data_IF_158423100132
#
_entry.id   IF_158423100132
#
_cell.length_a   1.000
_cell.length_b   1.000
_cell.length_c   1.000
_cell.angle_alpha   90.00
_cell.angle_beta   90.00
_cell.angle_gamma   90.00
#
_symmetry.space_group_name_H-M   'P 1'
#
loop_
_entity.id
_entity.type
_entity.pdbx_description
1 polymer ?
#
# COMPACT_ATOMS: atom_id res chain seq x y z
N UNK A 1 6.77 -7.29 -8.56
CA UNK A 1 7.56 -6.87 -6.94
C UNK A 1 6.99 -8.15 -6.08
N UNK A 2 7.93 -9.01 -5.84
CA UNK A 2 7.80 -10.18 -5.03
C UNK A 2 7.62 -10.06 -3.78
N UNK A 3 7.83 -8.35 -2.49
CA UNK A 3 7.88 -8.83 -1.72
C UNK A 3 6.53 -9.24 -0.63
N UNK A 4 5.39 -8.92 -1.25
CA UNK A 4 3.99 -9.69 -0.33
C UNK A 4 3.96 -10.74 -1.13
N UNK A 5 4.23 -11.75 -1.96
CA UNK A 5 4.36 -13.14 -2.15
C UNK A 5 5.35 -13.46 -0.69
N UNK A 6 6.51 -13.49 -0.81
CA UNK A 6 7.64 -13.73 -0.03
C UNK A 6 6.88 -13.54 1.67
N UNK A 7 6.91 -12.54 1.59
CA UNK A 7 6.52 -11.98 3.12
C UNK A 7 5.03 -13.18 3.38
N UNK A 8 3.96 -13.04 2.87
CA UNK A 8 2.63 -14.44 2.97
C UNK A 8 3.26 -15.35 3.39
N UNK A 9 4.28 -15.80 2.88
CA UNK A 9 4.37 -17.15 2.67
C UNK A 9 5.46 -17.15 4.23
N UNK A 10 5.52 -16.18 5.02
CA UNK A 10 6.40 -16.08 6.20
C UNK A 10 7.56 -16.19 5.98
N UNK A 11 8.17 -15.88 4.60
CA UNK A 11 9.64 -15.97 4.17
C UNK A 11 10.99 -14.67 4.52
N UNK A 12 11.62 -14.83 5.23
CA UNK A 12 12.70 -13.89 5.43
C UNK A 12 12.85 -12.61 4.48
N UNK A 13 13.03 -11.80 4.37
CA UNK A 13 13.17 -10.94 3.25
C UNK A 13 14.53 -9.76 3.03
N UNK A 14 15.14 -10.23 2.47
CA UNK A 14 16.46 -9.00 2.56
C UNK A 14 16.17 -7.99 1.35
N UNK A 15 16.20 -6.94 1.41
CA UNK A 15 16.05 -5.69 0.49
C UNK A 15 17.04 -4.56 0.59
N UNK A 16 17.52 -3.82 -1.11
CA UNK A 16 18.29 -3.23 -1.05
C UNK A 16 16.91 -1.57 -0.29
N UNK A 17 17.77 -0.04 0.19
CA UNK A 17 16.66 0.50 0.70
C UNK A 17 15.72 1.53 -0.78
N UNK A 18 15.13 1.57 -0.60
CA UNK A 18 14.37 2.01 -1.36
C UNK A 18 13.38 3.29 -1.34
N UNK A 19 13.07 4.22 -1.85
CA UNK A 19 12.31 5.32 -1.08
C UNK A 19 10.50 4.90 -0.89
N UNK A 20 10.30 4.90 0.42
CA UNK A 20 8.69 3.84 0.84
C UNK A 20 8.92 3.39 0.95
N UNK A 21 9.67 2.26 1.54
CA UNK A 21 9.92 1.05 1.68
C UNK A 21 9.12 0.88 3.46
N UNK A 22 9.35 1.40 4.17
CA UNK A 22 8.82 2.27 5.33
C UNK A 22 7.62 2.36 5.53
N UNK A 23 6.85 2.89 4.58
CA UNK A 23 5.31 2.84 4.46
C UNK A 23 4.58 1.18 4.39
N UNK A 24 5.70 -0.13 3.73
CA UNK A 24 5.10 -1.20 4.08
C UNK A 24 5.46 -1.60 4.67
N UNK A 25 6.70 -1.92 5.15
CA UNK A 25 7.06 -2.71 6.23
C UNK A 25 8.31 -1.88 6.90
N UNK A 26 8.11 -2.28 8.31
CA UNK A 26 9.28 -1.67 9.59
C UNK A 26 10.83 -2.38 9.38
N UNK A 27 11.31 -1.66 8.77
CA UNK A 27 12.76 -1.93 8.25
C UNK A 27 13.85 -2.37 9.94
N UNK A 28 14.40 -3.64 10.10
CA UNK A 28 15.12 -4.05 10.79
C UNK A 28 13.69 -5.15 11.85
N UNK A 29 12.39 -4.68 11.48
CA UNK A 29 11.89 -5.66 12.41
C UNK A 29 10.93 -6.51 11.49
N UNK A 30 10.26 -6.20 10.11
CA UNK A 30 9.79 -7.09 9.31
C UNK A 30 10.28 -7.33 8.19
N UNK A 31 11.31 -6.36 7.35
CA UNK A 31 12.33 -6.56 6.39
C UNK A 31 13.44 -6.32 7.21
N UNK A 32 14.97 -6.95 6.39
CA UNK A 32 16.22 -6.44 6.50
C UNK A 32 16.62 -5.80 5.14
N UNK A 33 17.44 -4.75 5.15
CA UNK A 33 17.67 -3.96 4.81
C UNK A 33 19.44 -3.89 4.39
N UNK A 34 20.02 -4.04 2.99
CA UNK A 34 21.61 -4.45 2.65
C UNK A 34 21.55 -3.31 2.15
N UNK A 35 23.14 -2.18 2.66
CA UNK A 35 22.98 -1.21 1.88
C UNK A 35 24.70 -1.34 0.84
N UNK A 36 24.68 -2.88 0.74
CA UNK A 36 26.13 -3.10 0.26
C UNK A 36 25.95 -4.74 -0.21
N UNK A 37 27.09 -5.47 -0.39
CA UNK A 37 27.07 -6.41 -0.68
C UNK A 37 27.35 -7.36 0.74
N UNK A 38 28.03 -6.89 1.80
CA UNK A 38 28.66 -6.95 2.77
C UNK A 38 27.89 -7.00 3.57
N UNK A 39 26.91 -6.23 3.47
CA UNK A 39 25.84 -6.07 4.42
C UNK A 39 24.51 -7.27 4.64
N UNK A 40 25.03 -7.69 3.14
CA UNK A 40 23.86 -8.93 2.55
C UNK A 40 24.23 -9.81 2.88
N UNK A 41 25.64 -10.17 3.19
CA UNK A 41 25.90 -11.36 3.41
C UNK A 41 26.26 -11.75 4.67
N UNK A 42 26.59 -10.59 5.77
CA UNK A 42 26.42 -10.71 7.07
C UNK A 42 24.99 -11.32 7.43
N UNK A 43 23.92 -10.54 6.67
CA UNK A 43 22.62 -11.14 7.34
C UNK A 43 22.44 -12.74 6.85
N UNK A 44 23.03 -13.02 5.70
CA UNK A 44 22.70 -14.22 5.52
C UNK A 44 23.49 -15.32 6.46
N UNK A 45 25.02 -14.51 6.65
CA UNK A 45 25.97 -15.65 7.47
C UNK A 45 25.92 -15.77 9.39
N UNK A 46 25.13 -14.72 9.56
CA UNK A 46 25.12 -13.95 10.97
C UNK A 46 23.86 -14.27 11.36
N UNK A 47 22.84 -13.82 10.85
CA UNK A 47 21.81 -13.85 11.59
C UNK A 47 21.11 -15.05 12.13
N UNK A 48 20.69 -15.32 13.64
CA UNK A 48 20.36 -16.30 14.09
C UNK A 48 18.90 -17.05 13.48
N UNK A 49 18.63 -18.81 13.72
CA UNK A 49 17.48 -19.02 12.68
C UNK A 49 16.17 -18.77 13.22
N UNK A 50 16.22 -18.50 14.73
CA UNK A 50 15.37 -17.47 15.56
C UNK A 50 14.83 -16.40 14.93
N UNK A 51 15.56 -15.82 15.02
CA UNK A 51 15.31 -14.29 14.61
C UNK A 51 15.10 -14.60 12.65
N UNK A 52 15.61 -15.05 12.34
CA UNK A 52 15.15 -15.34 10.63
C UNK A 52 13.72 -15.25 10.68
N UNK A 53 13.13 -16.93 11.39
CA UNK A 53 11.55 -16.62 11.19
C UNK A 53 11.05 -15.85 11.81
N UNK A 54 11.01 -15.08 13.01
CA UNK A 54 10.41 -13.71 14.00
C UNK A 54 10.25 -12.78 12.80
N UNK A 55 11.66 -12.73 12.05
CA UNK A 55 11.24 -11.88 11.02
C UNK A 55 10.13 -12.15 9.88
N UNK A 56 10.53 -13.06 9.43
CA UNK A 56 9.28 -13.28 8.21
C UNK A 56 8.32 -13.60 9.01
N UNK A 57 7.65 -14.14 9.95
CA UNK A 57 5.81 -13.99 10.47
C UNK A 57 6.05 -12.50 10.96
N UNK A 58 7.06 -11.86 11.13
CA UNK A 58 6.11 -9.97 11.51
C UNK A 58 5.73 -9.73 10.28
N UNK A 59 6.29 -9.53 9.22
CA UNK A 59 6.12 -9.47 7.57
C UNK A 59 5.44 -10.44 7.07
N UNK A 60 4.69 -11.63 7.56
CA UNK A 60 3.51 -12.47 7.20
C UNK A 60 1.90 -11.45 7.80
N UNK A 61 2.60 -11.43 9.13
CA UNK A 61 1.02 -10.29 9.67
C UNK A 61 0.69 -9.53 9.28
N UNK A 62 1.39 -8.63 8.81
CA UNK A 62 1.81 -6.92 8.39
C UNK A 62 1.37 -7.39 6.88
N UNK A 63 1.48 -8.42 6.08
CA UNK A 63 1.09 -8.25 4.79
C UNK A 63 -0.71 -8.97 4.87
N UNK A 64 -0.58 -9.69 5.48
CA UNK A 64 -1.97 -10.88 5.69
C UNK A 64 -3.15 -9.04 6.26
N UNK A 65 -2.57 -7.97 7.12
CA UNK A 65 -3.34 -7.27 7.71
C UNK A 65 -3.64 -6.14 6.82
N UNK A 66 -3.10 -6.18 5.84
CA UNK A 66 -2.91 -4.66 5.07
C UNK A 66 -2.79 -4.81 3.91
N UNK A 67 -2.11 -5.69 3.25
CA UNK A 67 -1.47 -5.76 1.33
C UNK A 67 -1.99 -7.20 1.14
N UNK A 68 -3.11 -7.18 1.04
CA UNK A 68 -3.67 -8.19 0.60
C UNK A 68 -4.59 -7.96 -0.83
N UNK A 69 -5.11 -8.50 -1.80
CA UNK A 69 -5.92 -8.42 -2.76
C UNK A 69 -6.76 -7.58 -2.46
N UNK A 70 -7.56 -8.40 -1.57
CA UNK A 70 -8.94 -7.90 -1.04
C UNK A 70 -8.72 -6.45 -0.20
N UNK A 71 -8.43 -6.08 0.34
CA UNK A 71 -7.76 -4.51 0.87
C UNK A 71 -7.48 -3.83 -0.14
N UNK A 72 -6.76 -4.05 -1.11
CA UNK A 72 -6.29 -2.92 -2.42
C UNK A 72 -7.71 -3.30 -3.52
N UNK A 73 -8.74 -4.03 -3.43
CA UNK A 73 -9.77 -3.81 -4.23
C UNK A 73 -11.10 -2.97 -3.86
N UNK A 74 -10.97 -3.14 -1.90
CA UNK A 74 -11.79 -2.46 -1.23
C UNK A 74 -11.20 -1.01 -1.30
N UNK A 75 -9.95 -0.35 -1.16
CA UNK A 75 -9.32 0.98 -1.75
C UNK A 75 -9.74 1.30 -2.78
N UNK A 76 -9.31 0.81 -3.88
CA UNK A 76 -9.83 0.77 -5.42
C UNK A 76 -11.17 1.28 -5.33
N UNK A 77 -12.11 0.55 -4.87
CA UNK A 77 -13.64 0.46 -4.97
C UNK A 77 -13.95 2.11 -4.12
N UNK A 78 -13.58 2.44 -3.17
CA UNK A 78 -13.40 3.46 -2.45
C UNK A 78 -13.27 4.64 -2.99
N UNK A 79 -11.90 4.42 -3.81
CA UNK A 79 -11.32 6.03 -4.54
C UNK A 79 -12.30 5.72 -5.86
N UNK A 80 -13.22 4.88 -6.25
CA UNK A 80 -13.61 4.71 -7.73
C UNK A 80 -15.01 5.90 -7.40
N UNK A 81 -15.59 5.26 -6.11
CA UNK A 81 -16.93 6.05 -5.48
C UNK A 81 -16.53 7.61 -5.21
N UNK A 82 -15.47 8.01 -4.65
CA UNK A 82 -15.16 9.15 -4.34
C UNK A 82 -14.81 10.18 -5.68
N UNK A 83 -13.87 9.64 -6.68
CA UNK A 83 -14.29 10.28 -7.60
C UNK A 83 -15.06 10.40 -8.34
N UNK A 84 -16.24 9.73 -9.01
CA UNK A 84 -17.68 9.57 -8.95
C UNK A 84 -18.32 10.89 -8.43
N UNK A 85 -18.56 10.87 -7.45
CA UNK A 85 -19.26 12.07 -6.44
C UNK A 85 -18.36 13.58 -7.09
N UNK A 86 -17.04 13.52 -6.53
CA UNK A 86 -16.77 14.95 -7.26
C UNK A 86 -17.34 15.29 -8.40
N UNK A 87 -16.94 14.43 -9.42
CA UNK A 87 -17.67 14.71 -10.73
C UNK A 87 -18.70 15.57 -10.86
N UNK A 88 -19.53 14.55 -9.98
CA UNK A 88 -20.93 14.67 -10.24
C UNK A 88 -21.18 16.09 -9.19
N UNK A 89 -20.51 17.00 -8.14
CA UNK A 89 -20.62 17.86 -7.82
C UNK A 89 -19.98 19.53 -8.79
N UNK A 90 -18.75 19.10 -9.73
CA UNK A 90 -18.24 19.95 -10.81
C UNK A 90 -19.42 20.07 -11.76
N UNK A 91 -20.14 18.88 -11.87
CA UNK A 91 -21.55 19.24 -12.73
C UNK A 91 -22.40 20.00 -12.64
N UNK A 92 -22.88 20.27 -11.04
CA UNK A 92 -24.31 20.42 -10.79
C UNK A 92 -23.99 22.18 -11.04
N UNK A 93 -22.96 23.30 -11.32
CA UNK A 93 -23.45 24.56 -11.19
C UNK A 93 -24.26 25.32 -12.49
N UNK A 94 -24.16 23.94 -13.78
CA UNK A 94 -24.63 24.51 -15.04
C UNK A 94 -26.25 24.18 -15.50
N UNK A 95 -26.74 23.81 -14.40
CA UNK A 95 -28.44 23.47 -14.47
C UNK A 95 -29.33 24.15 -13.55
N UNK A 96 -28.63 25.61 -13.18
CA UNK A 96 -29.51 26.30 -12.03
C UNK A 96 -29.58 27.46 -12.84
N UNK A 97 -28.95 28.05 -13.75
CA UNK A 97 -29.10 29.05 -14.80
C UNK A 97 -30.30 29.28 -15.38
N UNK A 98 -30.58 27.98 -16.26
CA UNK A 98 -31.78 28.01 -17.24
C UNK A 98 -32.54 27.91 -16.99
N UNK A 99 -33.22 27.90 -15.65
CA UNK A 99 -34.53 27.29 -15.16
C UNK A 99 -34.99 29.03 -15.23
N UNK A 100 -34.28 29.86 -14.31
CA UNK A 100 -34.72 31.05 -13.98
C UNK A 100 -34.97 32.40 -15.24
N UNK A 101 -34.12 31.32 -16.30
CA UNK A 101 -34.33 32.40 -18.08
C UNK A 101 -36.44 32.04 -18.52
N UNK A 102 -36.62 31.22 -17.79
CA UNK A 102 -38.43 30.41 -18.76
C UNK A 102 -39.50 30.67 -17.82
N UNK A 103 -39.18 31.95 -16.84
CA UNK A 103 -40.62 32.12 -16.39
C UNK A 103 -40.63 33.60 -16.00
N UNK A 104 -40.62 34.65 -17.32
CA UNK A 104 -41.24 35.70 -17.23
C UNK A 104 -42.17 36.02 -18.53
N UNK A 105 -43.25 36.08 -18.53
CA UNK A 105 -44.35 36.74 -19.29
C UNK A 105 -44.83 38.38 -18.75
N UNK A 106 -44.32 39.24 -19.65
CA UNK A 106 -44.58 40.62 -19.33
C UNK A 106 -44.23 41.31 -20.09
#
# INVERSE_FOLDING_TARGET
>A
MRLFEAAACATPIVSDPWPGIETVFAPGRELLLARSTADALAILERLPEDERRAVGARARRRVLAEHTAAHRAEALAAHVREARERAARRRAPARRRERVAQEDPG
#
